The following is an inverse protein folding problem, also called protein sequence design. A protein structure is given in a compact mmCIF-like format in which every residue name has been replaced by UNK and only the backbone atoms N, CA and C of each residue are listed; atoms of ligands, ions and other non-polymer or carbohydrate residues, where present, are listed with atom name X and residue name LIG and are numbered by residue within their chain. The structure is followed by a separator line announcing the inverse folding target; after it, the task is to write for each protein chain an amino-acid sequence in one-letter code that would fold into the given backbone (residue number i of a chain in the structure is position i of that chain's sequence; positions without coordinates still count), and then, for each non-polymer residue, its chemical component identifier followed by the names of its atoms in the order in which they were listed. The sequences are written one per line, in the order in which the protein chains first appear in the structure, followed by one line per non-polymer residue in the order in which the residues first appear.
data_IF_197018007774
#
_entry.id   IF_197018007774
#
_cell.length_a   1.000
_cell.length_b   1.000
_cell.length_c   1.000
_cell.angle_alpha   90.00
_cell.angle_beta   90.00
_cell.angle_gamma   90.00
#
_symmetry.space_group_name_H-M   'P 1'
#
loop_
_entity.id
_entity.type
_entity.pdbx_description
1 polymer ?
#
# COMPACT_ATOMS: atom_id res chain seq x y z
N UNK A 1 16.55 18.36 -0.27
CA UNK A 1 15.49 18.14 0.01
C UNK A 1 14.96 17.22 0.70
N UNK A 2 13.86 16.81 1.88
CA UNK A 2 13.79 15.71 2.60
C UNK A 2 13.42 14.61 1.88
N UNK A 3 14.30 13.37 1.80
CA UNK A 3 13.87 12.09 1.44
C UNK A 3 12.62 11.14 1.33
N UNK A 4 11.31 10.97 0.73
CA UNK A 4 10.70 10.35 1.31
C UNK A 4 10.62 9.13 1.53
N UNK A 5 9.82 8.46 2.58
CA UNK A 5 10.27 7.43 3.27
C UNK A 5 10.07 6.54 2.14
N UNK A 6 10.55 5.49 1.47
CA UNK A 6 10.51 4.03 0.80
C UNK A 6 9.43 2.69 1.79
N UNK A 7 8.45 2.46 1.42
CA UNK A 7 7.81 1.51 1.59
C UNK A 7 7.09 0.81 0.99
N UNK A 8 7.76 -0.44 1.46
CA UNK A 8 7.74 -1.65 0.09
C UNK A 8 6.21 -2.65 0.62
N UNK A 9 5.66 -3.31 -0.40
CA UNK A 9 4.16 -3.66 0.29
C UNK A 9 4.91 -5.42 -0.14
N UNK A 10 5.19 -5.72 1.15
CA UNK A 10 4.91 -7.15 0.97
C UNK A 10 3.84 -8.11 0.21
N UNK A 11 4.17 -9.36 -0.58
CA UNK A 11 3.02 -9.58 -1.49
C UNK A 11 2.82 -11.18 -0.97
N UNK A 12 3.80 -11.96 -0.22
CA UNK A 12 3.23 -12.78 0.53
C UNK A 12 2.14 -13.17 0.94
N UNK A 13 1.24 -14.71 0.92
CA UNK A 13 0.41 -15.18 1.38
C UNK A 13 0.41 -16.28 2.06
N UNK A 14 1.60 -16.23 3.13
CA UNK A 14 1.67 -16.87 4.17
C UNK A 14 2.63 -16.15 5.15
N UNK A 15 2.82 -16.33 5.99
CA UNK A 15 3.91 -16.00 7.14
C UNK A 15 5.37 -16.12 6.51
N UNK A 16 5.76 -17.51 6.39
CA UNK A 16 7.13 -17.62 5.46
C UNK A 16 7.43 -16.87 4.14
N UNK A 17 6.06 -16.58 3.59
CA UNK A 17 6.87 -15.88 2.50
C UNK A 17 6.86 -14.22 2.49
N UNK A 18 6.19 -14.06 3.24
CA UNK A 18 6.51 -12.49 4.01
C UNK A 18 7.67 -12.04 4.48
N UNK A 19 7.98 -13.28 5.18
CA UNK A 19 9.25 -12.70 6.09
C UNK A 19 10.39 -12.82 4.97
N UNK A 20 10.66 -13.73 3.82
CA UNK A 20 11.15 -13.99 2.55
C UNK A 20 11.02 -12.52 1.78
N UNK A 21 9.61 -12.16 1.84
CA UNK A 21 9.28 -10.84 0.89
C UNK A 21 10.16 -9.68 1.72
N UNK A 22 10.19 -9.94 3.24
CA UNK A 22 10.73 -8.65 3.52
C UNK A 22 12.25 -8.64 3.45
N UNK A 23 13.13 -9.85 3.97
CA UNK A 23 14.71 -9.39 3.50
C UNK A 23 14.84 -9.12 2.22
N UNK A 24 14.14 -9.71 0.96
CA UNK A 24 13.95 -8.75 -0.44
C UNK A 24 14.22 -7.06 -0.04
N UNK A 25 13.30 -6.77 0.75
CA UNK A 25 12.87 -5.75 0.87
C UNK A 25 13.90 -4.36 1.47
N UNK A 26 14.91 -5.56 2.92
CA UNK A 26 16.13 -4.72 2.99
C UNK A 26 17.19 -4.66 2.35
N UNK A 27 17.31 -5.36 1.35
CA UNK A 27 18.26 -6.01 0.20
C UNK A 27 17.89 -4.19 -0.83
N UNK A 28 16.85 -3.82 -0.73
CA UNK A 28 16.08 -3.13 -1.83
C UNK A 28 16.11 -1.74 -0.75
N UNK A 29 16.87 -1.36 0.34
CA UNK A 29 17.05 -0.61 0.83
C UNK A 29 15.59 0.41 1.54
N UNK A 30 14.68 -0.54 1.63
CA UNK A 30 13.35 0.35 2.24
C UNK A 30 13.67 0.19 3.51
N UNK A 31 12.95 1.90 3.85
CA UNK A 31 12.57 2.50 5.07
C UNK A 31 11.76 1.65 5.70
N UNK A 32 10.58 1.32 5.37
CA UNK A 32 8.96 0.70 6.09
C UNK A 32 8.76 -0.69 5.19
N UNK A 33 8.50 -2.02 5.86
CA UNK A 33 7.47 -2.77 5.06
C UNK A 33 6.42 -2.80 5.32
N UNK A 34 5.10 -2.68 4.57
CA UNK A 34 3.68 -3.08 4.35
C UNK A 34 3.37 -4.53 4.64
N UNK A 35 2.62 -5.28 5.76
CA UNK A 35 2.10 -6.34 5.57
C UNK A 35 1.23 -5.86 5.80
N UNK A 36 0.71 -7.18 4.43
CA UNK A 36 -0.70 -6.80 4.26
C UNK A 36 -1.27 -7.92 4.59
N UNK A 37 -2.27 -7.90 6.04
CA UNK A 37 -2.46 -8.94 6.40
C UNK A 37 -3.49 -9.60 5.98
N UNK A 38 -4.57 -9.17 5.14
CA UNK A 38 -5.62 -9.25 4.50
C UNK A 38 -5.21 -10.42 3.31
N UNK A 39 -3.92 -10.00 3.06
CA UNK A 39 -3.46 -11.53 2.08
C UNK A 39 -3.52 -12.68 2.51
N UNK A 40 -3.54 -12.52 3.95
CA UNK A 40 -2.97 -14.00 4.02
C UNK A 40 -4.35 -14.57 4.15
N UNK A 41 -5.47 -14.61 3.99
CA UNK A 41 -6.30 -15.21 3.84
C UNK A 41 -6.96 -15.57 2.04
N UNK A 42 -5.55 -15.47 1.41
CA UNK A 42 -5.72 -15.95 -0.19
C UNK A 42 -4.87 -16.84 -0.27
N UNK A 43 -4.88 -17.50 -1.35
CA UNK A 43 -3.94 -18.59 -2.14
C UNK A 43 -3.83 -18.52 -3.48
N UNK A 44 -2.97 -17.90 -3.83
CA UNK A 44 -2.11 -17.79 -5.48
C UNK A 44 -1.93 -19.11 -6.28
N UNK A 45 -2.52 -19.54 -7.34
CA UNK A 45 -2.40 -20.47 -7.89
C UNK A 45 -2.20 -19.85 -9.43
N UNK A 46 -0.85 -20.77 -10.36
CA UNK A 46 -0.55 -20.50 -11.39
C UNK A 46 -1.48 -21.48 -12.47
N UNK A 47 -2.66 -20.55 -12.78
CA UNK A 47 -3.23 -21.59 -14.01
C UNK A 47 -2.56 -21.29 -15.65
N UNK A 48 -1.94 -22.65 -16.21
CA UNK A 48 -1.57 -22.47 -17.86
C UNK A 48 -2.75 -21.69 -18.64
N UNK A 49 -2.45 -20.79 -19.25
CA UNK A 49 -3.61 -20.32 -19.85
C UNK A 49 -3.09 -21.35 -21.16
N UNK A 50 -4.33 -21.91 -21.75
CA UNK A 50 -4.21 -22.42 -23.00
C UNK A 50 -5.02 -21.63 -24.08
N UNK A 51 -4.25 -20.90 -25.24
CA UNK A 51 -4.25 -19.93 -26.13
C UNK A 51 -4.11 -21.04 -27.16
N UNK A 52 -5.12 -21.76 -27.86
CA UNK A 52 -4.86 -22.72 -29.03
C UNK A 52 -5.19 -21.80 -29.93
N UNK A 53 -3.99 -20.80 -30.24
CA UNK A 53 -3.83 -20.00 -31.46
C UNK A 53 -2.51 -20.01 -31.97
N UNK A 54 -1.68 -20.86 -33.21
CA UNK A 54 -0.70 -21.18 -33.10
C UNK A 54 0.16 -20.08 -33.46
N UNK A 55 1.34 -20.44 -33.30
CA UNK A 55 2.63 -19.27 -33.56
C UNK A 55 2.93 -18.35 -32.62
N UNK A 56 3.13 -18.70 -30.76
CA UNK A 56 4.70 -18.36 -30.67
C UNK A 56 4.49 -19.10 -28.97
N UNK A 57 5.58 -19.92 -28.83
CA UNK A 57 6.15 -20.39 -27.33
C UNK A 57 6.08 -19.06 -26.22
N UNK A 58 5.18 -18.90 -25.58
CA UNK A 58 5.21 -18.06 -24.19
C UNK A 58 4.10 -19.13 -23.62
N UNK A 59 4.26 -19.34 -22.79
CA UNK A 59 3.35 -19.88 -21.61
C UNK A 59 2.87 -18.55 -21.16
N UNK A 60 1.93 -18.42 -21.47
CA UNK A 60 0.99 -17.21 -20.61
C UNK A 60 0.08 -17.89 -19.04
N UNK A 61 0.94 -17.72 -17.87
CA UNK A 61 0.05 -18.31 -16.68
C UNK A 61 -0.71 -17.35 -16.53
N UNK A 62 -2.34 -17.64 -16.16
CA UNK A 62 -2.91 -16.72 -15.53
C UNK A 62 -2.83 -16.40 -13.63
N UNK A 63 -3.14 -15.99 -13.33
CA UNK A 63 -3.16 -15.92 -11.31
C UNK A 63 -4.74 -15.73 -11.04
N UNK A 64 -4.49 -17.01 -10.44
CA UNK A 64 -6.08 -17.24 -9.66
C UNK A 64 -5.90 -16.69 -8.53
N UNK A 65 -6.82 -16.23 -7.70
CA UNK A 65 -6.67 -15.67 -6.24
C UNK A 65 -7.86 -16.20 -6.16
N UNK A 66 -7.85 -17.24 -5.00
CA UNK A 66 -9.09 -17.63 -4.27
C UNK A 66 -8.53 -17.34 -2.65
N UNK A 67 -9.73 -17.07 -2.26
CA UNK A 67 -10.08 -16.80 -0.73
C UNK A 67 -10.13 -17.90 -0.06
N UNK A 68 -10.09 -17.80 1.71
CA UNK A 68 -10.26 -18.75 2.72
C UNK A 68 -11.49 -18.22 3.40
N UNK A 69 -11.63 -18.95 4.13
CA UNK A 69 -12.77 -18.57 5.45
C UNK A 69 -11.98 -17.44 6.42
N UNK A 70 -12.67 -16.55 7.12
CA UNK A 70 -11.85 -16.24 8.45
C UNK A 70 -11.66 -16.99 9.44
N UNK A 71 -12.00 -18.15 9.76
CA UNK A 71 -11.90 -19.16 10.91
C UNK A 71 -10.90 -20.20 10.24
N UNK A 72 -10.30 -19.94 9.20
CA UNK A 72 -9.50 -21.06 8.42
C UNK A 72 -8.19 -20.38 8.84
N UNK A 73 -7.94 -19.11 9.30
CA UNK A 73 -6.70 -18.62 9.83
C UNK A 73 -6.30 -18.51 10.89
N UNK A 74 -5.26 -18.73 11.62
CA UNK A 74 -5.20 -18.45 13.19
C UNK A 74 -4.62 -16.79 12.85
N UNK A 75 -5.04 -15.52 12.85
CA UNK A 75 -4.52 -14.48 12.16
C UNK A 75 -4.00 -13.85 13.95
N UNK A 76 -3.66 -13.99 14.95
CA UNK A 76 -3.07 -13.98 16.06
C UNK A 76 -1.81 -14.70 15.92
N UNK A 77 -1.43 -15.64 16.09
CA UNK A 77 -0.17 -16.55 15.93
C UNK A 77 0.32 -15.84 14.47
N UNK A 78 -0.18 -15.72 13.40
CA UNK A 78 -0.14 -14.92 12.02
C UNK A 78 1.10 -13.69 12.94
N UNK A 79 0.45 -12.83 12.83
CA UNK A 79 0.12 -11.59 13.49
C UNK A 79 1.98 -11.17 14.13
N UNK A 80 1.68 -12.09 15.73
CA UNK A 80 2.80 -12.68 16.19
C UNK A 80 4.54 -12.56 15.78
N UNK A 81 4.32 -14.01 14.61
CA UNK A 81 5.46 -14.58 13.89
C UNK A 81 5.86 -13.77 13.26
N UNK A 82 5.33 -13.18 12.22
CA UNK A 82 5.57 -11.85 11.26
C UNK A 82 6.52 -10.37 11.99
N UNK A 83 5.58 -10.23 13.19
CA UNK A 83 6.58 -9.20 13.85
C UNK A 83 7.35 -9.83 14.80
N UNK A 84 7.62 -10.86 15.26
CA UNK A 84 8.81 -10.89 15.64
C UNK A 84 10.48 -11.66 14.64
N UNK A 85 9.42 -11.72 13.32
CA UNK A 85 10.71 -12.09 12.63
C UNK A 85 11.42 -10.97 11.49
N UNK A 86 10.20 -10.56 11.61
CA UNK A 86 10.66 -8.97 10.91
C UNK A 86 11.51 -7.67 11.50
N UNK A 87 12.70 -7.71 11.08
CA UNK A 87 13.57 -6.45 11.92
C UNK A 87 13.18 -5.17 10.84
N UNK A 88 12.75 -4.86 10.29
CA UNK A 88 12.97 -3.55 9.70
C UNK A 88 11.48 -2.94 10.05
N UNK A 89 11.39 -1.47 10.18
CA UNK A 89 10.12 -0.85 10.48
C UNK A 89 8.75 -1.57 9.73
N UNK A 90 7.36 -2.18 10.74
CA UNK A 90 6.40 -2.59 10.40
C UNK A 90 5.48 -1.79 10.22
N UNK A 91 4.59 -1.77 8.96
CA UNK A 91 3.03 -1.45 8.85
C UNK A 91 2.42 -2.75 8.78
N UNK A 92 1.94 -2.27 9.65
CA UNK A 92 0.26 -3.63 9.65
C UNK A 92 -0.93 -2.84 8.34
N UNK A 93 -1.67 -3.27 7.86
CA UNK A 93 -2.99 -3.01 6.62
C UNK A 93 -3.72 -4.26 7.41
N UNK A 94 -5.18 -3.91 6.94
CA UNK A 94 -5.92 -5.19 6.94
C UNK A 94 -6.68 -4.51 6.05
N UNK A 95 -6.82 -4.52 5.15
CA UNK A 95 -7.59 -3.96 3.67
C UNK A 95 -9.16 -4.14 3.61
N UNK A 96 -10.34 -3.89 3.83
CA UNK A 96 -11.11 -4.50 3.65
C UNK A 96 -11.67 -5.00 2.05
N UNK A 97 -12.59 -5.19 1.59
CA UNK A 97 -12.74 -5.43 0.22
C UNK A 97 -13.77 -4.41 -0.33
N UNK A 98 -14.42 -3.68 0.32
CA UNK A 98 -14.33 -2.39 0.13
C UNK A 98 -13.61 -1.49 -0.87
N UNK A 99 -12.16 -1.53 -0.08
CA UNK A 99 -11.30 -0.65 -0.62
C UNK A 99 -10.20 -1.84 -1.47
N UNK A 100 -10.72 -2.79 -2.15
CA UNK A 100 -9.70 -3.42 -2.73
C UNK A 100 -8.70 -4.10 -2.22
N UNK A 101 -8.98 -4.58 -0.75
CA UNK A 101 -8.30 -5.56 -0.32
C UNK A 101 -9.15 -7.52 -0.19
N UNK A 102 -8.31 -7.52 0.85
CA UNK A 102 -9.09 -9.06 1.13
C UNK A 102 -9.66 -9.99 1.38
N UNK A 103 -10.12 -9.17 3.02
CA UNK A 103 -10.43 -9.24 3.96
C UNK A 103 -11.57 -10.03 4.21
N UNK A 104 -11.53 -11.87 4.55
CA UNK A 104 -13.19 -12.39 3.91
C UNK A 104 -14.11 -11.82 5.11
N UNK A 105 -13.48 -11.47 6.36
CA UNK A 105 -14.66 -11.17 7.85
C UNK A 105 -15.64 -10.15 7.37
N UNK A 106 -16.56 -9.61 8.60
CA UNK A 106 -16.85 -8.39 8.95
C UNK A 106 -16.34 -7.30 9.37
N UNK A 107 -16.57 -6.40 9.43
CA UNK A 107 -15.98 -5.12 10.15
C UNK A 107 -15.49 -5.54 11.44
N UNK A 108 -16.64 -5.71 12.18
CA UNK A 108 -16.05 -6.44 13.30
C UNK A 108 -14.83 -7.18 13.82
N UNK A 109 -14.89 -7.94 13.33
CA UNK A 109 -13.55 -8.90 13.00
C UNK A 109 -12.59 -8.27 12.65
N UNK A 110 -12.60 -7.29 11.43
CA UNK A 110 -11.48 -7.17 11.31
C UNK A 110 -10.66 -5.88 11.83
N UNK A 111 -11.42 -5.31 12.90
CA UNK A 111 -11.57 -4.40 14.25
C UNK A 111 -10.47 -5.16 14.73
N UNK A 112 -10.88 -6.53 15.58
CA UNK A 112 -10.42 -7.70 16.26
C UNK A 112 -8.60 -7.62 15.71
N UNK A 113 -8.70 -8.26 14.34
CA UNK A 113 -7.33 -8.13 13.76
C UNK A 113 -6.52 -6.76 13.84
N UNK A 114 -7.09 -5.94 13.80
CA UNK A 114 -6.51 -4.29 13.65
C UNK A 114 -6.02 -3.96 15.39
N UNK A 115 -7.13 -4.41 16.06
CA UNK A 115 -6.18 -4.46 17.52
C UNK A 115 -5.46 -5.36 17.85
N UNK A 116 -5.73 -6.50 17.62
CA UNK A 116 -4.00 -7.19 17.33
C UNK A 116 -3.13 -7.15 16.63
N UNK A 117 -3.04 -6.63 15.45
CA UNK A 117 -2.12 -5.83 15.12
C UNK A 117 -1.30 -4.57 16.04
N UNK A 118 -2.08 -4.00 16.59
CA UNK A 118 -1.72 -2.62 17.12
C UNK A 118 -0.92 -3.08 18.79
N UNK A 119 -1.25 -4.55 19.50
CA UNK A 119 -1.12 -5.15 20.39
C UNK A 119 0.48 -5.39 20.20
N UNK A 120 0.88 -5.58 18.94
CA UNK A 120 2.31 -6.20 19.13
C UNK A 120 3.47 -4.72 18.39
N UNK A 121 2.67 -3.17 18.47
CA UNK A 121 3.54 -2.46 18.62
C UNK A 121 4.71 -2.27 17.42
N UNK A 122 3.71 -1.90 16.46
CA UNK A 122 4.40 -2.21 15.28
C UNK A 122 4.76 -0.48 15.46
N UNK A 123 5.78 -0.26 14.03
CA UNK A 123 6.17 1.17 14.21
C UNK A 123 4.91 2.07 13.08
N UNK A 124 4.19 1.06 12.37
CA UNK A 124 3.08 1.81 11.79
C UNK A 124 1.46 0.85 11.38
N UNK A 125 0.60 1.57 11.51
CA UNK A 125 -0.72 1.07 11.63
C UNK A 125 -1.29 2.09 10.33
N UNK A 126 -1.94 1.28 9.06
CA UNK A 126 -2.80 2.08 8.04
C UNK A 126 -4.61 1.95 8.72
N UNK A 127 -5.26 2.51 8.89
CA UNK A 127 -6.64 3.05 9.17
C UNK A 127 -6.72 3.86 7.98
N UNK A 128 -7.94 3.31 7.47
CA UNK A 128 -9.30 3.56 6.69
C UNK A 128 -10.04 5.15 7.40
N UNK A 129 -10.21 6.13 6.55
CA UNK A 129 -10.95 7.31 7.09
C UNK A 129 -12.44 7.19 7.29
N UNK A 130 -12.85 6.19 6.29
CA UNK A 130 -14.31 5.53 6.38
C UNK A 130 -14.17 4.57 7.55
N UNK A 131 -13.54 3.89 8.49
CA UNK A 131 -13.85 3.29 9.68
C UNK A 131 -14.80 4.09 10.24
N UNK A 132 -15.76 3.73 11.17
CA UNK A 132 -16.63 4.20 11.96
C UNK A 132 -15.98 4.79 12.99
N UNK A 133 -16.29 6.34 13.33
CA UNK A 133 -15.33 6.90 14.66
C UNK A 133 -15.36 6.80 15.58
N UNK A 134 -15.97 5.64 16.14
CA UNK A 134 -15.89 5.08 17.80
C UNK A 134 -14.85 4.04 17.70
N UNK A 135 -14.57 3.58 16.55
CA UNK A 135 -13.79 2.59 16.14
C UNK A 135 -12.82 3.04 15.68
N UNK A 136 -12.49 3.87 15.44
CA UNK A 136 -11.26 4.92 14.73
C UNK A 136 -10.83 5.47 15.76
N UNK A 137 -11.42 5.93 16.82
CA UNK A 137 -10.64 6.69 17.74
C UNK A 137 -10.27 5.80 18.92
N UNK A 138 -10.98 4.50 19.09
CA UNK A 138 -10.28 3.62 19.86
C UNK A 138 -9.07 3.16 19.17
N UNK A 139 -8.80 2.65 18.32
CA UNK A 139 -7.64 2.15 17.41
C UNK A 139 -6.50 2.92 17.66
N UNK A 140 -6.85 4.49 17.44
CA UNK A 140 -5.99 5.35 17.24
C UNK A 140 -5.49 5.79 19.18
N UNK A 141 -6.69 5.51 19.89
CA UNK A 141 -5.71 5.48 21.15
C UNK A 141 -4.86 4.86 21.27
N UNK A 142 -5.42 3.20 21.41
CA UNK A 142 -4.36 2.26 21.63
C UNK A 142 -3.06 2.68 20.87
N UNK A 143 -3.13 2.94 19.43
CA UNK A 143 -1.49 2.99 19.05
C UNK A 143 -0.78 4.10 19.84
N UNK A 144 -1.48 4.87 19.96
CA UNK A 144 -0.90 6.11 21.17
C UNK A 144 0.25 6.87 20.24
N UNK A 145 1.50 6.72 21.38
CA UNK A 145 2.69 7.22 20.70
C UNK A 145 3.41 6.32 20.12
N UNK A 146 3.69 5.03 20.12
CA UNK A 146 4.45 4.31 20.00
C UNK A 146 4.27 3.08 18.27
N UNK A 147 3.03 4.00 17.83
CA UNK A 147 2.91 3.40 16.66
C UNK A 147 2.26 4.50 15.53
N UNK A 148 2.68 4.68 15.10
CA UNK A 148 2.15 5.90 13.77
C UNK A 148 1.06 5.37 13.06
N UNK A 149 -0.14 6.44 12.08
CA UNK A 149 -1.14 6.23 12.23
C UNK A 149 -1.23 6.85 10.50
N UNK A 150 -1.31 5.81 9.33
CA UNK A 150 -1.46 6.35 7.90
C UNK A 150 -3.00 6.15 7.95
N UNK A 151 -3.80 7.52 7.53
CA UNK A 151 -4.67 7.97 7.50
C UNK A 151 -5.64 7.67 5.89
N UNK A 152 -5.56 6.03 5.74
CA UNK A 152 -5.64 6.45 4.22
C UNK A 152 -7.34 6.16 3.22
N UNK A 153 -7.17 6.20 2.62
CA UNK A 153 -8.48 6.34 1.27
C UNK A 153 -8.16 6.22 -0.05
N UNK A 154 -9.54 5.12 -0.24
CA UNK A 154 -9.20 4.46 -1.90
C UNK A 154 -10.42 4.61 -2.57
N UNK A 155 -10.57 5.88 -2.61
CA UNK A 155 -12.31 6.10 -3.69
C UNK A 155 -12.46 5.45 -4.85
N UNK A 156 -13.40 4.71 -5.19
CA UNK A 156 -13.54 3.65 -6.06
C UNK A 156 -14.48 4.33 -7.32
N UNK A 157 -15.03 5.80 -6.99
CA UNK A 157 -15.60 6.44 -7.94
C UNK A 157 -14.50 6.86 -9.47
N UNK A 158 -14.32 7.44 -9.86
CA UNK A 158 -13.66 7.93 -10.88
C UNK A 158 -12.99 9.48 -10.83
N UNK A 159 -11.37 9.59 -10.92
CA UNK A 159 -10.74 10.46 -10.43
C UNK A 159 -10.97 11.84 -10.25
N UNK A 160 -11.31 12.70 -9.27
CA UNK A 160 -11.95 13.99 -9.06
C UNK A 160 -11.08 15.12 -9.59
N UNK A 161 -11.44 16.24 -9.93
CA UNK A 161 -10.48 17.42 -10.21
C UNK A 161 -9.48 17.26 -9.39
N UNK A 162 -8.30 17.85 -9.73
CA UNK A 162 -7.23 18.17 -8.87
C UNK A 162 -7.54 19.15 -7.75
N UNK A 163 -8.12 20.25 -7.54
CA UNK A 163 -8.42 21.05 -6.68
C UNK A 163 -9.22 19.87 -5.29
N UNK A 164 -10.39 19.64 -6.12
CA UNK A 164 -10.84 18.53 -5.20
C UNK A 164 -9.92 17.58 -4.10
N UNK A 165 -9.18 16.75 -5.13
CA UNK A 165 -8.19 15.74 -4.85
C UNK A 165 -7.06 16.23 -3.61
N UNK A 166 -6.90 17.43 -3.69
CA UNK A 166 -5.83 18.57 -2.66
C UNK A 166 -6.77 18.89 -2.00
N UNK A 167 -8.13 19.11 -1.70
CA UNK A 167 -8.81 19.76 -0.50
C UNK A 167 -9.64 18.49 0.12
N UNK A 168 -8.87 17.14 0.04
CA UNK A 168 -10.17 15.75 0.30
C UNK A 168 -8.50 15.87 1.19
N UNK A 169 -7.38 15.99 0.77
CA UNK A 169 -6.13 15.48 1.33
C UNK A 169 -6.40 16.43 2.39
N UNK A 170 -6.27 17.84 2.49
CA UNK A 170 -6.25 18.97 3.84
C UNK A 170 -7.11 18.69 4.45
N UNK A 171 -8.55 18.47 4.42
CA UNK A 171 -9.52 18.20 5.10
C UNK A 171 -9.58 16.80 5.92
N UNK A 172 -8.38 15.98 5.45
CA UNK A 172 -7.98 14.51 6.37
C UNK A 172 -6.50 14.68 7.09
N UNK A 173 -6.34 16.01 7.17
CA UNK A 173 -5.09 16.59 7.84
C UNK A 173 -5.31 16.11 9.26
N UNK A 174 -4.41 15.59 10.64
CA UNK A 174 -4.88 15.37 11.66
C UNK A 174 -5.84 14.04 11.88
N UNK A 175 -6.27 13.61 10.79
CA UNK A 175 -6.66 11.94 10.58
C UNK A 175 -5.85 11.20 10.96
N UNK A 176 -4.42 11.04 11.50
CA UNK A 176 -3.33 10.55 11.32
C UNK A 176 -2.02 11.10 11.51
N UNK A 177 -0.93 9.94 11.39
CA UNK A 177 0.23 10.94 11.31
C UNK A 177 0.86 11.47 9.64
N UNK A 178 0.15 10.44 8.99
CA UNK A 178 0.27 10.85 7.41
C UNK A 178 -1.10 10.45 6.58
N UNK A 179 -1.91 11.54 5.62
CA UNK A 179 -2.68 10.94 4.97
C UNK A 179 -2.60 10.49 3.96
N UNK A 180 -3.14 8.83 3.44
CA UNK A 180 -2.80 8.21 1.92
C UNK A 180 -3.93 8.00 1.30
N UNK A 181 -4.11 8.48 -0.04
CA UNK A 181 -5.06 8.68 -0.72
C UNK A 181 -4.69 7.51 -2.07
N UNK A 182 -4.82 6.85 -2.55
CA UNK A 182 -4.60 5.62 -3.47
C UNK A 182 -6.03 5.36 -4.86
N UNK A 183 -5.96 6.19 -5.83
CA UNK A 183 -6.86 6.15 -6.94
C UNK A 183 -6.88 4.95 -8.17
N UNK A 184 -7.90 4.36 -8.74
CA UNK A 184 -7.71 3.67 -10.00
C UNK A 184 -7.90 4.74 -11.15
N UNK A 185 -6.99 4.99 -11.93
CA UNK A 185 -6.23 5.57 -12.67
C UNK A 185 -6.69 4.49 -14.53
N UNK A 186 -7.37 5.00 -15.16
CA UNK A 186 -8.14 4.37 -16.47
C UNK A 186 -7.00 5.18 -17.46
N UNK A 187 -6.61 6.01 -17.54
CA UNK A 187 -5.64 6.88 -18.59
C UNK A 187 -4.78 7.84 -18.07
N UNK A 188 -3.80 8.50 -18.78
CA UNK A 188 -2.58 9.00 -18.23
C UNK A 188 -3.36 10.54 -17.77
N UNK A 189 -4.81 10.83 -18.59
CA UNK A 189 -4.77 12.26 -18.25
C UNK A 189 -5.37 12.43 -16.91
N UNK A 190 -5.99 11.49 -16.18
CA UNK A 190 -6.53 11.16 -14.64
C UNK A 190 -5.44 11.18 -13.82
N UNK A 191 -4.23 10.45 -14.40
CA UNK A 191 -2.73 10.37 -13.47
C UNK A 191 -2.35 11.76 -13.42
N UNK A 192 -2.44 12.40 -14.31
CA UNK A 192 -2.24 13.94 -14.37
C UNK A 192 -2.72 15.38 -13.66
N UNK A 193 -4.16 14.61 -13.11
CA UNK A 193 -4.72 15.25 -11.96
C UNK A 193 -4.19 15.20 -10.72
N UNK A 194 -3.85 13.45 -9.97
CA UNK A 194 -3.58 13.26 -9.11
C UNK A 194 -2.18 14.06 -8.75
N UNK A 195 -1.08 13.92 -9.60
CA UNK A 195 0.21 14.64 -9.92
C UNK A 195 0.22 15.83 -9.56
N UNK A 196 -1.22 16.58 -10.35
CA UNK A 196 -1.01 18.34 -9.90
C UNK A 196 -1.52 18.78 -8.73
N UNK A 197 -2.15 17.51 -8.31
CA UNK A 197 -2.77 17.96 -6.71
C UNK A 197 -1.73 17.72 -5.81
N UNK A 198 -0.80 16.52 -5.93
CA UNK A 198 0.42 16.41 -5.15
C UNK A 198 1.36 17.82 -5.18
N UNK A 199 1.17 18.41 -6.49
CA UNK A 199 1.93 19.42 -6.86
C UNK A 199 1.93 20.56 -5.98
N UNK A 200 0.68 21.11 -5.93
CA UNK A 200 -0.33 21.72 -5.46
C UNK A 200 -0.21 21.36 -3.76
N UNK A 201 -0.27 20.48 -3.17
CA UNK A 201 -0.04 19.95 -1.83
C UNK A 201 1.49 19.97 -1.50
N UNK A 202 2.26 20.17 -2.19
CA UNK A 202 4.00 20.14 -1.81
C UNK A 202 4.64 21.65 -1.75
N UNK A 203 3.45 23.26 -2.09
CA UNK A 203 3.66 23.85 -1.04
C UNK A 203 3.26 23.92 -0.03
N UNK A 204 2.50 23.01 0.84
CA UNK A 204 1.70 22.76 1.99
C UNK A 204 2.96 22.17 3.38
N UNK A 205 2.45 22.36 4.40
CA UNK A 205 3.45 21.71 5.11
C UNK A 205 2.35 20.77 5.46
N UNK A 206 2.31 19.37 5.02
CA UNK A 206 1.29 18.11 5.00
C UNK A 206 2.17 17.44 4.72
N UNK A 207 1.79 16.30 5.60
CA UNK A 207 2.04 15.03 5.62
C UNK A 207 1.43 14.00 4.51
N UNK A 208 1.72 13.63 3.65
CA UNK A 208 0.92 13.08 2.51
C UNK A 208 1.49 12.02 1.77
N UNK A 209 0.59 11.38 1.17
CA UNK A 209 1.24 9.89 0.30
C UNK A 209 0.10 9.64 -1.21
N UNK A 210 0.07 10.32 -1.96
CA UNK A 210 -0.67 10.37 -3.01
C UNK A 210 -0.31 9.87 -4.21
N UNK A 211 -1.28 8.84 -4.51
CA UNK A 211 -0.90 7.75 -5.46
C UNK A 211 -1.90 7.15 -6.39
N UNK A 212 -1.78 6.64 -7.58
CA UNK A 212 -2.74 5.36 -8.27
C UNK A 212 -2.37 4.82 -9.25
N UNK A 213 -3.05 3.20 -8.90
CA UNK A 213 -2.68 2.25 -9.75
C UNK A 213 -3.38 2.31 -11.05
N UNK A 214 -2.70 2.18 -11.92
CA UNK A 214 -3.16 1.99 -13.42
C UNK A 214 -2.25 2.84 -14.45
N UNK A 215 -2.35 3.17 -15.62
CA UNK A 215 -1.27 4.24 -16.75
C UNK A 215 -0.88 5.45 -15.93
N UNK A 216 0.76 5.31 -15.74
CA UNK A 216 0.85 6.90 -14.97
C UNK A 216 1.12 6.87 -13.49
N UNK A 217 0.27 5.67 -12.77
CA UNK A 217 0.22 6.20 -11.47
C UNK A 217 1.69 6.04 -10.52
N UNK A 218 2.44 5.74 -11.05
CA UNK A 218 4.03 5.62 -10.89
C UNK A 218 5.08 7.11 -10.88
N UNK A 219 3.75 7.61 -11.84
CA UNK A 219 5.20 9.15 -11.84
C UNK A 219 4.83 9.92 -10.51
N UNK A 220 3.63 9.76 -9.71
CA UNK A 220 3.87 10.49 -8.40
C UNK A 220 4.77 10.20 -7.25
N UNK A 221 5.19 8.76 -7.57
CA UNK A 221 6.47 7.80 -7.09
C UNK A 221 8.10 8.31 -7.63
N UNK A 222 7.93 8.20 -8.56
CA UNK A 222 8.93 8.77 -9.06
C UNK A 222 9.60 10.32 -9.01
N UNK A 223 8.26 11.43 -8.85
CA UNK A 223 8.66 12.76 -8.81
C UNK A 223 8.06 13.00 -7.20
N UNK A 224 8.62 11.78 -6.17
CA UNK A 224 7.77 11.96 -4.91
C UNK A 224 8.59 13.11 -4.23
N UNK A 225 9.96 13.57 -4.49
CA UNK A 225 11.12 14.13 -3.48
C UNK A 225 10.88 15.77 -3.89
N UNK A 226 10.18 16.12 -5.08
CA UNK A 226 9.56 17.52 -6.15
C UNK A 226 8.02 17.51 -5.27
N UNK A 227 7.36 16.32 -5.23
CA UNK A 227 6.00 16.81 -5.03
C UNK A 227 5.70 16.56 -3.31
N UNK A 228 6.55 16.90 -2.94
CA UNK A 228 6.53 16.94 -1.28
C UNK A 228 6.06 15.73 -0.33
N UNK A 229 5.94 14.37 -1.48
CA UNK A 229 5.42 13.11 -0.53
C UNK A 229 6.48 12.94 0.42
N UNK A 230 5.46 12.42 2.22
CA UNK A 230 6.65 11.56 3.02
C UNK A 230 6.14 10.31 3.06
N UNK A 231 5.61 9.84 2.15
CA UNK A 231 6.28 8.22 2.11
C UNK A 231 5.72 7.77 0.56
N UNK A 232 6.30 7.33 0.43
CA UNK A 232 6.00 6.39 -1.62
C UNK A 232 6.12 4.61 -1.13
N UNK A 233 5.11 4.21 -1.57
CA UNK A 233 4.93 2.66 -1.45
C UNK A 233 5.69 1.69 -2.90
N UNK A 234 6.08 1.14 -2.74
CA UNK A 234 6.67 0.70 -4.28
C UNK A 234 6.59 -1.24 -3.69
N UNK A 235 7.29 -1.94 -4.55
CA UNK A 235 7.21 -3.59 -5.02
C UNK A 235 8.77 -4.10 -5.06
N UNK A 236 8.82 -5.41 -4.16
CA UNK A 236 10.15 -5.81 -5.14
C UNK A 236 10.19 -6.89 -6.68
N UNK A 237 8.84 -6.41 -6.54
CA UNK A 237 8.50 -7.30 -8.43
C UNK A 237 9.21 -6.49 -9.41
N UNK A 238 9.40 -6.99 -10.21
CA UNK A 238 10.22 -6.50 -11.26
C UNK A 238 9.62 -7.03 -13.28
N UNK A 239 9.23 -6.25 -13.60
CA UNK A 239 8.33 -6.18 -15.21
C UNK A 239 8.14 -4.88 -15.49
N UNK A 240 8.04 -4.64 -16.80
CA UNK A 240 7.66 -3.73 -17.62
C UNK A 240 6.00 -3.76 -17.39
N UNK A 241 5.18 -4.38 -16.94
CA UNK A 241 3.74 -4.61 -16.49
C UNK A 241 3.64 -3.37 -15.60
N UNK A 242 4.92 -3.43 -14.62
CA UNK A 242 4.68 -2.86 -13.46
C UNK A 242 4.14 -1.22 -13.25
N UNK A 243 4.86 -0.71 -14.64
CA UNK A 243 4.11 0.92 -14.78
C UNK A 243 3.26 1.18 -15.70
N UNK A 244 2.48 -0.25 -15.96
CA UNK A 244 1.21 -0.03 -16.62
C UNK A 244 -0.30 0.16 -15.71
N UNK A 245 0.25 -0.56 -14.41
CA UNK A 245 -0.43 -0.68 -12.87
C UNK A 245 0.19 0.57 -12.05
N UNK A 246 0.76 1.30 -12.72
CA UNK A 246 1.09 2.40 -11.68
C UNK A 246 1.82 2.07 -10.73
N UNK A 247 2.42 0.95 -10.49
CA UNK A 247 3.64 0.20 -9.53
C UNK A 247 4.71 0.50 -10.16
N UNK A 248 5.74 0.73 -9.40
CA UNK A 248 7.31 0.57 -9.29
C UNK A 248 7.72 -0.52 -8.04
N UNK A 249 9.23 -0.91 -8.84
CA UNK A 249 10.12 -1.93 -8.42
C UNK A 249 11.10 -0.58 -7.09
N UNK A 250 11.35 -1.33 -6.14
CA UNK A 250 12.04 0.07 -5.36
C UNK A 250 13.47 -0.12 -5.91
N UNK A 251 13.99 -0.33 -6.30
CA UNK A 251 15.51 -0.20 -7.02
C UNK A 251 15.30 0.66 -8.18
N UNK A 252 14.28 0.31 -8.94
CA UNK A 252 14.14 1.45 -10.47
C UNK A 252 13.93 2.67 -9.42
N UNK A 253 12.90 2.77 -8.48
CA UNK A 253 12.79 4.13 -7.66
C UNK A 253 13.85 4.58 -7.65
N UNK A 254 15.03 3.74 -6.85
CA UNK A 254 15.95 4.64 -6.22
C UNK A 254 16.67 4.93 -6.95
N UNK A 255 17.24 4.35 -8.26
CA UNK A 255 17.74 4.69 -9.68
C UNK A 255 16.95 6.02 -10.23
N UNK A 256 15.62 5.68 -10.35
CA UNK A 256 14.97 7.10 -10.67
C UNK A 256 15.39 8.07 -9.93
N UNK A 257 15.56 8.35 -8.67
CA UNK A 257 15.40 9.14 -7.81
C UNK A 257 17.30 9.95 -8.03
N UNK A 258 18.10 9.04 -8.16
CA UNK A 258 19.52 9.17 -8.03
C UNK A 258 19.97 9.71 -9.38
N UNK A 259 19.16 9.58 -10.80
CA UNK A 259 19.54 10.37 -12.36
C UNK A 259 18.70 11.32 -12.55
N UNK A 260 17.68 11.54 -11.63
CA UNK A 260 17.14 13.12 -11.46
C UNK A 260 17.49 13.62 -10.34
N UNK A 261 18.51 13.93 -9.83
CA UNK A 261 19.09 14.31 -8.76
C UNK A 261 18.43 14.99 -7.63
N UNK A 262 17.35 14.09 -7.39
CA UNK A 262 16.84 14.04 -5.90
C UNK A 262 17.29 13.96 -4.87
N UNK A 263 18.80 13.66 -4.52
CA UNK A 263 19.53 13.58 -3.55
C UNK A 263 19.83 14.55 -2.50
#
# INVERSE_FOLDING_TARGET
MEKPLVCITLRGRTVEEMVNDASKAEISEADIVEVRIDHLWTIEEKIRSSNDSGNSEKEEFEVDISQIDFNELDYEEAIENISSSISLPLMFTCRPQSQGGHFPGSEAERMEVLRKAISTKPDWIDLEIEIPKENRDELSQMAGKETKVIASMHPKEGIPHQSEITQDILDAIGSGDVVKACYNIKDKKEALRIFGAALDLASNDANFALMGLGPGGDWTRIHAPILGQHIVFATTESGWHLAQQGRINASDLMTAWELLEYC
#
